data_IF_019206228758
#
_entry.id   IF_019206228758
#
_cell.length_a   1.000
_cell.length_b   1.000
_cell.length_c   1.000
_cell.angle_alpha   90.00
_cell.angle_beta   90.00
_cell.angle_gamma   90.00
#
_symmetry.space_group_name_H-M   'P 1'
#
loop_
_entity.id
_entity.type
_entity.pdbx_description
1 polymer ?
#
# COMPACT_ATOMS: atom_id res chain seq x y z
N UNK A 1 19.58 -1.50 17.52
CA UNK A 1 19.01 -1.23 15.80
C UNK A 1 18.73 0.45 15.53
N UNK A 2 18.64 1.56 16.38
CA UNK A 2 18.76 2.74 15.91
C UNK A 2 20.65 3.51 16.04
N UNK A 3 21.26 2.63 16.78
CA UNK A 3 22.68 3.30 16.92
C UNK A 3 23.57 2.36 15.19
N UNK A 4 22.91 1.15 15.41
CA UNK A 4 24.30 0.60 14.07
C UNK A 4 23.12 1.54 12.84
N UNK A 5 22.09 2.01 13.02
CA UNK A 5 21.46 2.88 11.40
C UNK A 5 22.07 4.28 11.59
N UNK A 6 21.91 4.64 13.04
CA UNK A 6 23.01 5.68 12.50
C UNK A 6 24.66 5.29 12.25
N UNK A 7 25.09 4.99 12.56
CA UNK A 7 26.74 4.70 12.53
C UNK A 7 26.89 4.24 10.94
N UNK A 8 25.86 3.35 10.72
CA UNK A 8 25.56 3.36 8.58
C UNK A 8 25.35 4.83 7.72
N UNK A 9 24.61 6.05 8.69
CA UNK A 9 25.01 7.15 8.00
C UNK A 9 26.05 7.91 8.16
N UNK A 10 26.37 8.07 9.06
CA UNK A 10 27.70 8.25 9.54
C UNK A 10 28.77 7.84 8.68
N UNK A 11 28.84 6.93 8.28
CA UNK A 11 29.91 6.04 7.45
C UNK A 11 29.76 6.84 5.82
N UNK A 12 28.29 6.59 5.47
CA UNK A 12 27.74 7.32 4.04
C UNK A 12 28.16 8.65 3.70
N UNK A 13 28.27 9.67 4.86
CA UNK A 13 28.42 10.72 5.01
C UNK A 13 29.90 11.16 4.83
N UNK A 14 31.04 9.97 5.09
CA UNK A 14 32.39 10.07 5.29
C UNK A 14 32.72 9.73 3.96
N UNK A 15 32.11 8.92 3.29
CA UNK A 15 32.48 8.62 1.84
C UNK A 15 32.00 9.81 0.86
N UNK A 16 31.30 10.43 1.60
CA UNK A 16 30.84 11.78 0.62
C UNK A 16 31.70 13.11 1.40
N UNK A 17 32.64 13.14 2.13
CA UNK A 17 33.38 13.84 2.89
C UNK A 17 31.95 14.79 3.65
N UNK A 18 31.05 14.51 4.15
CA UNK A 18 30.36 15.11 5.18
C UNK A 18 30.03 15.21 6.02
N UNK A 19 29.87 15.79 7.12
CA UNK A 19 29.53 15.42 8.20
C UNK A 19 27.73 15.39 8.67
N UNK A 20 27.58 15.13 9.98
CA UNK A 20 25.70 15.34 10.77
C UNK A 20 25.89 16.60 10.56
N UNK A 21 26.80 18.07 10.66
CA UNK A 21 26.33 18.98 11.00
C UNK A 21 25.74 19.76 9.54
N UNK A 22 26.07 18.87 8.47
CA UNK A 22 25.87 19.25 7.14
C UNK A 22 24.54 18.60 6.50
N UNK A 23 23.47 17.73 7.16
CA UNK A 23 22.47 17.68 6.85
C UNK A 23 21.61 18.49 7.75
N UNK A 24 20.99 19.15 6.69
CA UNK A 24 19.88 20.23 6.93
C UNK A 24 18.31 19.60 7.09
N UNK A 25 18.18 18.55 7.37
CA UNK A 25 17.12 17.77 7.58
C UNK A 25 16.53 15.94 7.01
N UNK A 26 15.84 15.38 7.84
CA UNK A 26 15.77 14.01 7.13
C UNK A 26 14.60 13.83 6.98
N UNK A 27 14.18 13.05 5.60
CA UNK A 27 12.92 12.83 5.22
C UNK A 27 12.70 11.61 5.49
N UNK A 28 11.23 11.07 5.93
CA UNK A 28 10.69 9.97 6.45
C UNK A 28 9.40 9.70 7.11
N UNK A 29 8.77 8.48 7.29
CA UNK A 29 8.11 8.20 8.28
C UNK A 29 7.98 9.02 9.69
N UNK A 30 7.19 9.32 10.80
CA UNK A 30 6.99 9.17 11.79
C UNK A 30 7.04 8.08 12.85
N UNK A 31 7.83 7.31 12.34
CA UNK A 31 8.22 5.79 13.54
C UNK A 31 8.98 6.41 14.44
N UNK A 32 9.02 5.64 15.47
CA UNK A 32 9.76 5.73 16.68
C UNK A 32 11.08 6.13 16.30
N UNK A 33 11.50 4.62 15.37
CA UNK A 33 13.07 4.81 15.02
C UNK A 33 13.55 5.95 14.27
N UNK A 34 12.65 6.58 13.32
CA UNK A 34 13.04 7.72 12.61
C UNK A 34 13.26 9.06 13.48
N UNK A 35 12.35 9.30 14.31
CA UNK A 35 12.16 9.99 15.11
C UNK A 35 13.78 9.99 16.21
N UNK A 36 14.44 8.84 16.63
CA UNK A 36 15.27 8.85 17.53
C UNK A 36 16.53 9.01 17.18
N UNK A 37 15.88 8.37 15.28
CA UNK A 37 17.93 8.88 14.71
C UNK A 37 17.55 10.06 14.58
N UNK A 38 16.76 11.38 13.99
CA UNK A 38 16.62 12.05 13.63
C UNK A 38 17.28 13.48 14.80
N UNK A 39 16.59 12.94 16.42
CA UNK A 39 16.84 13.68 17.37
C UNK A 39 18.69 13.28 17.58
N UNK A 40 18.96 12.22 17.59
CA UNK A 40 20.28 11.95 17.56
C UNK A 40 21.49 12.48 16.50
N UNK A 41 20.70 12.84 15.21
CA UNK A 41 21.40 13.38 14.70
C UNK A 41 21.72 14.87 14.38
N UNK A 42 20.89 15.46 15.51
CA UNK A 42 20.53 16.99 15.67
C UNK A 42 19.73 17.16 14.38
N UNK A 43 19.05 16.52 13.87
CA UNK A 43 18.55 16.94 12.25
C UNK A 43 16.91 17.50 12.52
N UNK A 44 15.82 18.03 11.60
CA UNK A 44 14.80 17.95 11.56
C UNK A 44 14.04 16.82 10.88
N UNK A 45 13.26 16.08 11.77
CA UNK A 45 12.41 14.93 10.83
C UNK A 45 11.39 15.63 10.06
N UNK A 46 11.62 15.72 8.82
CA UNK A 46 10.45 15.96 7.18
C UNK A 46 9.04 14.92 7.17
N UNK A 47 8.34 14.76 7.60
CA UNK A 47 7.49 13.76 6.97
C UNK A 47 7.17 13.72 5.28
N UNK A 48 7.36 12.55 5.25
CA UNK A 48 7.79 12.19 3.61
C UNK A 48 6.28 12.22 3.18
N UNK A 49 6.41 12.92 1.94
CA UNK A 49 5.14 12.97 1.39
C UNK A 49 4.18 11.36 0.92
N UNK A 50 4.58 10.62 0.46
CA UNK A 50 4.03 9.79 0.88
C UNK A 50 3.34 9.10 1.76
N UNK A 51 3.93 9.24 3.35
CA UNK A 51 3.07 9.33 4.46
C UNK A 51 1.95 10.14 4.49
N UNK A 52 2.44 11.10 4.53
CA UNK A 52 1.29 11.82 4.13
C UNK A 52 -0.05 11.91 3.52
N UNK A 53 0.45 11.03 2.37
CA UNK A 53 -0.38 10.50 1.28
C UNK A 53 -1.20 9.47 2.03
N UNK A 54 -0.69 8.34 2.62
CA UNK A 54 -1.43 7.00 2.88
C UNK A 54 -2.22 7.65 4.42
N UNK A 55 -1.53 8.45 4.76
CA UNK A 55 -3.06 8.95 6.32
C UNK A 55 -4.40 9.42 5.70
N UNK A 56 -3.78 10.17 4.35
CA UNK A 56 -4.88 10.74 3.81
C UNK A 56 -6.04 9.80 3.43
N UNK A 57 -5.46 9.12 2.20
CA UNK A 57 -6.05 7.91 1.80
C UNK A 57 -6.56 6.85 2.81
N UNK A 58 -6.08 6.64 4.35
CA UNK A 58 -6.65 6.24 5.60
C UNK A 58 -8.32 6.41 5.65
N UNK A 59 -7.73 8.24 6.20
CA UNK A 59 -9.24 8.84 6.20
C UNK A 59 -10.03 8.59 4.75
N UNK A 60 -9.75 8.47 3.60
CA UNK A 60 -10.77 8.38 2.56
C UNK A 60 -11.31 7.24 2.52
N UNK A 61 -10.20 6.12 2.84
CA UNK A 61 -11.44 4.90 2.50
C UNK A 61 -12.14 4.45 3.46
N UNK A 62 -11.68 4.92 5.10
CA UNK A 62 -12.68 4.66 6.39
C UNK A 62 -14.38 4.20 5.39
N UNK A 63 -15.12 5.25 4.73
CA UNK A 63 -16.60 4.82 4.93
C UNK A 63 -16.81 3.92 4.02
N UNK A 64 -15.67 3.54 3.13
CA UNK A 64 -15.57 2.60 2.47
C UNK A 64 -15.11 0.60 2.76
N UNK A 65 -14.84 1.01 4.15
CA UNK A 65 -14.13 -0.21 4.78
C UNK A 65 -15.05 -1.41 4.70
N UNK A 66 -15.93 -1.58 4.90
CA UNK A 66 -17.39 -2.80 4.62
C UNK A 66 -16.99 -3.30 3.01
N UNK A 67 -17.08 -2.45 2.18
CA UNK A 67 -17.00 -3.22 0.77
C UNK A 67 -15.20 -3.52 0.39
N UNK A 68 -14.46 -3.25 1.46
CA UNK A 68 -12.79 -3.41 0.93
C UNK A 68 -12.67 -4.86 1.93
N UNK A 69 -13.03 -4.99 3.19
CA UNK A 69 -13.68 -6.17 3.67
C UNK A 69 -14.05 -7.52 2.87
N UNK A 70 -15.30 -6.78 2.63
CA UNK A 70 -16.12 -8.07 1.82
C UNK A 70 -14.69 -8.23 0.64
N UNK A 71 -14.23 -7.78 0.00
CA UNK A 71 -13.50 -7.88 -0.72
C UNK A 71 -11.98 -8.31 -0.54
N UNK A 72 -11.62 -7.89 0.62
CA UNK A 72 -10.27 -8.67 0.71
C UNK A 72 -10.93 -10.01 1.49
N UNK A 73 -12.19 -10.50 2.02
CA UNK A 73 -12.32 -11.55 2.30
C UNK A 73 -12.41 -12.81 0.79
N UNK A 74 -12.92 -12.23 -0.01
CA UNK A 74 -13.29 -12.76 -0.95
C UNK A 74 -11.77 -13.04 -1.46
N UNK A 75 -10.91 -11.98 -1.84
CA UNK A 75 -9.59 -12.58 -2.13
C UNK A 75 -8.39 -13.14 -1.00
N UNK A 76 -9.08 -13.74 0.09
CA UNK A 76 -8.07 -14.33 1.03
C UNK A 76 -9.43 -15.73 0.60
N UNK A 77 -10.07 -16.02 0.67
CA UNK A 77 -10.83 -17.21 0.20
C UNK A 77 -10.02 -17.92 -1.13
N UNK A 78 -9.72 -17.00 -2.18
CA UNK A 78 -9.71 -17.18 -3.26
C UNK A 78 -8.04 -18.39 -3.17
N UNK A 79 -7.23 -18.04 -2.23
CA UNK A 79 -6.11 -17.94 -1.17
C UNK A 79 -5.83 -19.50 -1.19
N UNK A 80 -7.28 -20.44 -0.72
CA UNK A 80 -7.21 -21.22 -0.26
C UNK A 80 -6.45 -22.75 -1.42
N UNK A 81 -6.22 -23.79 -1.27
CA UNK A 81 -5.44 -24.18 -2.29
C UNK A 81 -6.79 -24.84 -3.03
N UNK A 82 -7.62 -25.55 -3.01
CA UNK A 82 -8.77 -25.73 -3.93
C UNK A 82 -9.02 -24.77 -4.80
N UNK A 83 -9.49 -23.18 -4.19
CA UNK A 83 -10.23 -22.52 -4.51
C UNK A 83 -9.14 -21.79 -5.62
N UNK A 84 -7.91 -21.93 -5.19
CA UNK A 84 -6.59 -21.20 -6.36
C UNK A 84 -6.46 -22.46 -7.41
N UNK A 85 -6.24 -23.59 -7.10
CA UNK A 85 -6.15 -24.64 -8.11
C UNK A 85 -7.16 -24.32 -9.43
N UNK A 86 -8.65 -24.09 -8.83
CA UNK A 86 -9.78 -23.79 -9.61
C UNK A 86 -9.46 -22.64 -10.42
N UNK A 87 -9.19 -21.38 -9.86
CA UNK A 87 -8.53 -20.08 -9.90
C UNK A 87 -7.53 -20.37 -11.33
N UNK A 88 -6.68 -20.72 -10.86
CA UNK A 88 -5.30 -21.48 -11.82
C UNK A 88 -5.42 -21.66 -13.09
N UNK A 89 -6.39 -22.42 -13.37
CA UNK A 89 -7.07 -23.11 -14.55
C UNK A 89 -7.36 -22.25 -15.40
N UNK A 90 -7.47 -21.09 -15.00
CA UNK A 90 -8.21 -19.80 -16.06
C UNK A 90 -7.61 -18.36 -15.77
N UNK A 91 -6.51 -18.39 -14.82
CA UNK A 91 -5.87 -17.30 -15.00
C UNK A 91 -4.97 -17.57 -14.68
N UNK A 92 -3.29 -16.80 -14.69
CA UNK A 92 -2.02 -16.58 -14.38
C UNK A 92 -1.77 -15.68 -13.28
N UNK A 93 -3.08 -14.94 -13.00
CA UNK A 93 -3.25 -13.76 -11.97
C UNK A 93 -3.45 -14.25 -10.65
N UNK A 94 -2.68 -13.63 -10.04
CA UNK A 94 -2.62 -14.23 -7.98
C UNK A 94 -3.49 -13.45 -7.73
N UNK A 95 -4.65 -13.56 -6.49
CA UNK A 95 -5.40 -12.88 -5.65
C UNK A 95 -4.34 -12.58 -4.42
N UNK A 96 -4.32 -10.86 -4.55
CA UNK A 96 -4.10 -10.41 -3.52
C UNK A 96 -4.75 -9.99 -2.76
N UNK A 97 -3.84 -9.90 -1.20
CA UNK A 97 -4.46 -9.80 0.15
C UNK A 97 -4.19 -7.95 0.43
N UNK A 98 -5.00 -7.32 0.95
CA UNK A 98 -4.61 -6.22 1.31
C UNK A 98 -3.81 -5.92 2.65
N UNK A 99 -3.00 -5.03 2.76
CA UNK A 99 -2.78 -4.81 4.34
C UNK A 99 -3.11 -3.50 4.58
N UNK A 100 -3.89 -3.59 5.73
CA UNK A 100 -4.87 -1.92 5.87
C UNK A 100 -4.19 -0.99 6.21
N UNK A 101 -2.82 -0.83 6.45
CA UNK A 101 -2.14 0.63 6.95
C UNK A 101 -1.63 0.44 5.76
N UNK A 102 -1.47 0.53 4.61
CA UNK A 102 -0.92 0.76 3.16
C UNK A 102 -1.68 0.87 1.91
N UNK A 103 -2.21 2.44 1.77
CA UNK A 103 -3.55 2.65 0.85
C UNK A 103 -3.23 1.65 -0.52
N UNK A 104 -1.77 1.86 -0.75
CA UNK A 104 -0.94 0.85 -2.28
C UNK A 104 -1.50 -0.67 -2.37
N UNK A 105 -1.86 -1.36 -1.23
CA UNK A 105 -1.43 -3.02 -1.17
C UNK A 105 -3.50 -2.76 -1.40
N UNK A 106 -3.94 -1.69 -0.88
CA UNK A 106 -5.81 -1.83 -0.93
C UNK A 106 -5.94 -1.59 -2.97
N UNK A 107 -5.23 -0.52 -3.43
CA UNK A 107 -5.12 -0.30 -4.64
C UNK A 107 -4.96 -1.44 -5.98
N UNK A 108 -4.23 -2.12 -5.31
CA UNK A 108 -3.53 -3.13 -5.83
C UNK A 108 -4.65 -4.54 -5.93
N UNK A 109 -5.20 -4.98 -4.75
CA UNK A 109 -5.87 -5.90 -4.23
C UNK A 109 -7.54 -5.20 -5.06
N UNK A 110 -7.81 -4.32 -5.26
CA UNK A 110 -9.02 -3.84 -6.16
C UNK A 110 -8.59 -3.90 -7.43
N UNK A 111 -7.54 -3.58 -7.74
CA UNK A 111 -7.51 -3.52 -9.38
C UNK A 111 -7.02 -5.41 -9.74
N UNK A 112 -6.82 -6.13 -9.22
CA UNK A 112 -6.67 -7.38 -9.36
C UNK A 112 -8.27 -8.17 -9.31
N UNK A 113 -8.86 -7.73 -8.65
CA UNK A 113 -10.34 -8.55 -8.08
C UNK A 113 -10.57 -7.95 -9.15
N UNK A 114 -10.88 -6.78 -10.25
CA UNK A 114 -11.84 -6.22 -11.16
C UNK A 114 -11.11 -6.91 -12.46
N UNK A 115 -9.65 -7.02 -11.82
CA UNK A 115 -9.17 -8.26 -13.34
C UNK A 115 -9.62 -9.92 -13.61
N UNK A 116 -9.73 -10.41 -12.55
CA UNK A 116 -9.58 -11.55 -12.29
C UNK A 116 -11.06 -11.85 -12.26
N UNK A 117 -12.36 -11.26 -12.55
CA UNK A 117 -13.36 -11.51 -11.97
C UNK A 117 -14.35 -12.12 -12.58
N UNK A 118 -13.78 -12.08 -14.07
CA UNK A 118 -14.91 -13.00 -14.95
C UNK A 118 -14.35 -14.43 -14.88
N UNK A 119 -12.77 -14.61 -14.16
CA UNK A 119 -12.57 -16.14 -13.92
C UNK A 119 -12.57 -16.63 -12.18
N UNK A 120 -13.11 -15.38 -11.73
CA UNK A 120 -13.88 -15.87 -10.02
C UNK A 120 -15.13 -16.51 -10.19
N UNK A 121 -16.05 -15.83 -11.13
CA UNK A 121 -17.73 -17.11 -11.27
C UNK A 121 -17.68 -18.03 -11.56
N UNK A 122 -15.92 -18.34 -12.46
CA UNK A 122 -15.95 -20.21 -12.50
C UNK A 122 -15.13 -21.12 -11.43
N UNK A 123 -15.33 -20.32 -9.95
CA UNK A 123 -15.16 -21.05 -8.87
C UNK A 123 -15.78 -21.36 -7.98
N UNK A 124 -16.94 -22.03 -7.59
CA UNK A 124 -18.53 -22.56 -7.27
C UNK A 124 -18.20 -22.46 -5.77
N UNK A 125 -17.14 -22.66 -5.00
CA UNK A 125 -16.72 -21.94 -3.85
C UNK A 125 -17.07 -20.84 -3.10
N UNK A 126 -17.15 -19.73 -4.03
CA UNK A 126 -16.72 -18.36 -3.24
C UNK A 126 -17.50 -17.83 -4.24
N UNK A 127 -18.77 -18.25 -4.56
CA UNK A 127 -20.14 -17.32 -5.33
C UNK A 127 -20.77 -16.50 -4.53
N UNK A 128 -20.89 -16.97 -3.21
CA UNK A 128 -21.64 -16.22 -1.95
C UNK A 128 -20.84 -14.91 -1.40
N UNK A 129 -19.75 -15.07 -1.94
CA UNK A 129 -18.81 -13.73 -1.98
C UNK A 129 -18.35 -12.98 -2.42
N UNK A 130 -18.59 -13.12 -4.52
CA UNK A 130 -18.64 -12.25 -5.10
C UNK A 130 -19.57 -11.19 -4.85
N UNK A 131 -18.65 -9.66 -4.87
CA UNK A 131 -19.82 -8.39 -4.89
C UNK A 131 -20.89 -8.64 -5.92
N UNK A 132 -21.82 -8.36 -5.46
CA UNK A 132 -23.13 -8.18 -6.66
C UNK A 132 -24.01 -6.94 -6.43
N UNK A 133 -24.74 -6.53 -7.69
CA UNK A 133 -25.71 -5.57 -7.60
C UNK A 133 -24.81 -3.99 -7.10
N UNK A 134 -25.66 -3.45 -6.21
CA UNK A 134 -25.45 -2.10 -5.73
C UNK A 134 -23.68 -2.23 -5.09
N UNK A 135 -23.37 -3.23 -4.08
CA UNK A 135 -21.73 -3.26 -4.29
C UNK A 135 -20.92 -3.20 -5.26
N UNK A 136 -21.27 -4.12 -6.01
CA UNK A 136 -20.56 -3.86 -7.30
C UNK A 136 -19.81 -2.73 -7.91
N UNK A 137 -21.31 -2.02 -7.95
CA UNK A 137 -21.31 -0.62 -8.71
C UNK A 137 -20.60 0.55 -7.65
N UNK A 138 -20.53 0.27 -6.71
CA UNK A 138 -19.69 1.14 -5.63
C UNK A 138 -18.75 0.91 -5.42
N UNK A 139 -18.26 -0.63 -5.83
CA UNK A 139 -16.78 -1.18 -6.17
C UNK A 139 -16.30 -0.34 -7.05
N UNK A 140 -16.85 -0.28 -8.31
CA UNK A 140 -16.01 -0.31 -9.47
C UNK A 140 -15.72 1.60 -9.83
N UNK A 141 -16.70 2.16 -8.55
CA UNK A 141 -17.37 3.94 -8.46
C UNK A 141 -15.73 4.07 -7.91
N UNK A 142 -15.54 3.13 -6.43
CA UNK A 142 -14.41 3.46 -5.69
C UNK A 142 -12.64 3.42 -6.35
N UNK A 143 -12.94 2.45 -7.40
CA UNK A 143 -11.27 2.18 -8.23
C UNK A 143 -11.56 3.17 -9.12
N UNK A 144 -12.42 3.93 -10.02
CA UNK A 144 -12.22 5.18 -10.79
C UNK A 144 -11.40 6.03 -10.01
N UNK A 145 -11.87 6.33 -8.80
CA UNK A 145 -11.22 7.19 -7.78
C UNK A 145 -9.92 6.97 -7.70
N UNK A 146 -9.50 5.44 -7.21
CA UNK A 146 -8.22 5.39 -6.20
C UNK A 146 -7.33 5.50 -7.89
N UNK A 147 -7.72 5.62 -8.92
CA UNK A 147 -6.51 5.42 -10.08
C UNK A 147 -6.53 6.92 -10.37
N UNK A 148 -7.14 8.04 -9.72
CA UNK A 148 -6.71 9.16 -9.72
C UNK A 148 -5.76 9.22 -8.98
N UNK A 149 -5.47 8.85 -7.62
CA UNK A 149 -4.84 9.02 -6.56
C UNK A 149 -3.20 8.15 -7.21
N UNK A 150 -3.22 7.17 -7.17
CA UNK A 150 -2.24 6.62 -7.96
C UNK A 150 -1.58 7.22 -9.15
N UNK A 151 -1.91 8.00 -9.45
CA UNK A 151 -1.11 8.51 -10.63
C UNK A 151 -0.55 9.57 -9.34
N UNK A 152 -1.05 10.56 -8.83
CA UNK A 152 -0.70 11.47 -7.75
C UNK A 152 0.33 11.08 -6.85
N UNK A 153 0.01 9.84 -6.82
CA UNK A 153 0.80 9.27 -5.64
C UNK A 153 2.07 8.72 -6.42
N UNK A 154 2.29 8.35 -7.40
CA UNK A 154 3.92 8.16 -8.49
C UNK A 154 4.25 9.20 -8.76
N UNK A 155 3.47 10.45 -8.95
CA UNK A 155 4.10 11.75 -8.93
C UNK A 155 4.47 12.68 -7.97
N UNK A 156 4.96 12.03 -6.93
CA UNK A 156 4.91 12.69 -5.62
C UNK A 156 6.29 11.85 -5.05
N UNK A 157 6.34 10.84 -5.80
CA UNK A 157 7.78 9.75 -5.60
C UNK A 157 8.47 10.27 -6.72
N UNK A 158 8.64 11.12 -7.83
CA UNK A 158 9.40 11.25 -8.25
C UNK A 158 10.50 12.40 -8.01
N UNK A 159 12.01 12.24 -8.17
CA UNK A 159 12.76 12.94 -8.15
C UNK A 159 13.03 13.51 -8.56
N UNK A 160 12.41 14.37 -10.17
CA UNK A 160 12.04 15.62 -10.72
C UNK A 160 12.33 16.72 -9.88
N UNK A 161 12.94 17.79 -9.29
CA UNK A 161 13.33 18.36 -8.29
C UNK A 161 14.92 18.97 -8.63
#
# INVERSE_FOLDING_TARGET
MADDHMQLFENILDVYNKTKDMVGFMVGDNCSTNRLIATKMDAPLVMCASHRFNLAMTKYLAPHETILEAVNDLMVALRHENNFAELKKNTELLPVKRTVTRWASTFTMVQCCIRIRPEINKVEDVEELIPTGDMHRKFIALFEHLKKFENICKRLQREDT
#
